data_IF_802080981442
#
_entry.id   IF_802080981442
#
_cell.length_a   1.000
_cell.length_b   1.000
_cell.length_c   1.000
_cell.angle_alpha   90.00
_cell.angle_beta   90.00
_cell.angle_gamma   90.00
#
_symmetry.space_group_name_H-M   'P 1'
#
loop_
_entity.id
_entity.type
_entity.pdbx_description
1 polymer ?
#
# COMPACT_ATOMS: atom_id res chain seq x y z
N UNK A 1 2.82 20.96 -14.47
CA UNK A 1 2.48 20.14 -13.60
C UNK A 1 1.80 18.80 -14.39
N UNK A 2 2.77 17.76 -14.05
CA UNK A 2 2.06 15.97 -13.89
C UNK A 2 1.53 15.85 -12.80
N UNK A 3 -0.15 16.29 -12.58
CA UNK A 3 -1.37 15.58 -11.47
C UNK A 3 -1.12 14.60 -11.78
N UNK A 4 -0.77 13.80 -10.24
CA UNK A 4 -0.77 12.00 -10.23
C UNK A 4 -2.18 12.25 -9.93
N UNK A 5 -2.80 10.51 -10.55
CA UNK A 5 -3.89 10.23 -10.79
C UNK A 5 -4.55 10.08 -9.31
N UNK A 6 -5.25 10.54 -8.79
CA UNK A 6 -5.67 10.19 -7.41
C UNK A 6 -6.64 8.75 -7.31
N UNK A 7 -5.77 7.55 -6.40
CA UNK A 7 -6.59 6.42 -6.31
C UNK A 7 -6.88 5.81 -5.11
N UNK A 8 -8.00 5.44 -4.84
CA UNK A 8 -8.50 4.49 -3.85
C UNK A 8 -8.38 3.02 -3.95
N UNK A 9 -7.47 2.20 -2.93
CA UNK A 9 -7.73 0.92 -2.57
C UNK A 9 -8.22 -0.22 -1.44
N UNK A 10 -8.92 -0.28 -2.24
CA UNK A 10 -9.49 -1.66 -0.46
C UNK A 10 -8.92 -3.06 -1.05
N UNK A 11 -7.82 -3.29 -0.18
CA UNK A 11 -6.61 -4.24 -0.36
C UNK A 11 -6.16 -4.73 1.20
N UNK A 12 -5.50 -6.40 0.80
CA UNK A 12 -4.64 -6.80 1.57
C UNK A 12 -3.30 -6.50 1.60
N UNK A 13 -2.71 -6.38 2.73
CA UNK A 13 -1.84 -6.12 2.85
C UNK A 13 -0.54 -7.43 2.76
N UNK A 14 0.38 -7.17 1.93
CA UNK A 14 1.16 -8.56 1.31
C UNK A 14 2.33 -8.69 2.33
N UNK A 15 2.93 -7.62 3.25
CA UNK A 15 3.72 -7.99 4.35
C UNK A 15 3.71 -6.70 5.25
N UNK A 16 4.13 -7.20 6.21
CA UNK A 16 4.55 -5.84 7.53
C UNK A 16 5.31 -4.60 6.51
N UNK A 17 4.72 -3.42 7.38
CA UNK A 17 5.55 -2.62 6.34
C UNK A 17 6.98 -2.32 7.01
N UNK A 18 7.89 -1.88 5.97
CA UNK A 18 9.10 -1.77 6.45
C UNK A 18 9.40 -0.26 6.55
N UNK A 19 9.92 0.08 7.71
CA UNK A 19 10.30 1.51 8.10
C UNK A 19 11.84 1.72 7.04
N UNK A 20 11.50 3.17 6.17
CA UNK A 20 12.96 3.02 5.41
C UNK A 20 13.58 4.32 6.59
N UNK A 21 15.10 4.55 6.27
CA UNK A 21 15.89 5.81 7.11
C UNK A 21 15.47 7.15 6.88
N UNK A 22 14.53 7.09 5.77
CA UNK A 22 13.65 8.76 5.96
C UNK A 22 12.44 8.99 6.10
N UNK A 23 12.48 7.49 7.40
CA UNK A 23 11.06 7.56 8.18
C UNK A 23 9.77 7.49 6.95
N UNK A 24 10.18 6.75 5.87
CA UNK A 24 8.44 6.46 5.25
C UNK A 24 8.34 4.70 5.33
N UNK A 25 7.00 4.46 5.60
CA UNK A 25 6.57 3.14 5.41
C UNK A 25 6.48 2.40 3.92
N UNK A 26 6.59 1.69 3.61
CA UNK A 26 6.68 0.75 2.68
C UNK A 26 6.28 -0.73 2.53
N UNK A 27 5.15 -0.66 2.21
CA UNK A 27 4.63 -2.35 2.37
C UNK A 27 3.97 -2.55 0.71
N UNK A 28 3.67 -3.98 0.23
CA UNK A 28 2.54 -4.71 -0.68
C UNK A 28 1.32 -4.48 -0.50
N UNK A 29 0.42 -4.11 -1.48
CA UNK A 29 -0.64 -4.23 -0.74
C UNK A 29 -1.60 -5.26 -2.32
N UNK A 30 -2.40 -5.67 -2.24
CA UNK A 30 -2.95 -6.27 -3.10
C UNK A 30 -4.95 -5.65 -3.62
N UNK A 31 -4.81 -5.13 -4.33
CA UNK A 31 -6.13 -5.06 -4.50
C UNK A 31 -7.39 -5.93 -4.68
N UNK A 32 -8.48 -6.03 -3.81
CA UNK A 32 -9.27 -6.67 -3.96
C UNK A 32 -9.86 -7.17 -5.13
N UNK A 33 -10.41 -5.82 -5.72
CA UNK A 33 -11.13 -5.71 -7.15
C UNK A 33 -10.56 -6.14 -8.44
N UNK A 34 -9.38 -5.88 -8.86
CA UNK A 34 -8.25 -6.17 -9.84
C UNK A 34 -7.61 -7.19 -9.48
N UNK A 35 -7.28 -7.68 -8.27
CA UNK A 35 -5.93 -7.91 -7.88
C UNK A 35 -5.11 -8.08 -8.08
N UNK A 36 -4.75 -6.42 -8.46
CA UNK A 36 -3.26 -5.80 -9.00
C UNK A 36 -2.48 -5.33 -7.62
N UNK A 37 -1.37 -5.72 -7.68
CA UNK A 37 0.06 -5.20 -6.50
C UNK A 37 0.36 -3.95 -6.57
N UNK A 38 -0.07 -2.97 -5.62
CA UNK A 38 0.29 -1.56 -5.25
C UNK A 38 1.87 -1.86 -4.06
N UNK A 39 2.88 -1.06 -4.59
CA UNK A 39 3.59 -0.80 -3.66
C UNK A 39 3.10 0.63 -2.93
N UNK A 40 3.27 0.69 -1.34
CA UNK A 40 2.43 1.61 -0.68
C UNK A 40 3.76 2.60 0.23
N UNK A 41 3.54 3.52 -0.28
CA UNK A 41 4.60 5.14 0.76
C UNK A 41 3.67 5.32 1.37
N UNK A 42 4.01 6.13 2.60
CA UNK A 42 3.46 7.00 3.87
C UNK A 42 4.25 7.32 4.76
N UNK A 43 4.37 8.75 5.01
CA UNK A 43 4.87 8.85 6.24
C UNK A 43 5.24 7.94 7.50
N UNK A 44 6.05 7.15 8.04
CA UNK A 44 5.66 6.58 9.08
C UNK A 44 4.92 6.84 10.65
N UNK A 45 4.91 8.35 10.80
CA UNK A 45 4.18 8.96 11.51
C UNK A 45 2.73 8.93 11.12
N UNK A 46 2.80 8.92 10.03
CA UNK A 46 1.17 9.17 9.67
C UNK A 46 0.30 7.26 9.81
N UNK A 47 1.23 6.12 9.44
CA UNK A 47 1.18 5.17 9.65
C UNK A 47 0.43 4.39 10.87
N UNK A 48 -0.60 4.85 11.15
CA UNK A 48 -1.12 5.31 12.68
C UNK A 48 -1.65 3.72 13.39
N UNK A 49 -1.38 2.74 12.76
CA UNK A 49 -1.81 1.25 13.01
C UNK A 49 -0.77 0.10 13.00
N UNK A 50 -1.03 -0.64 13.52
CA UNK A 50 0.01 -1.95 13.08
C UNK A 50 -0.50 -2.55 12.31
N UNK A 51 -0.02 -2.58 10.89
CA UNK A 51 -0.26 -3.37 9.44
C UNK A 51 0.55 -4.43 9.12
N UNK A 52 0.07 -5.88 9.39
CA UNK A 52 0.67 -6.64 9.55
C UNK A 52 0.49 -7.60 7.82
N UNK A 53 0.99 -9.05 7.63
CA UNK A 53 0.67 -9.97 6.43
C UNK A 53 -0.88 -10.02 6.82
N UNK A 54 -2.20 -9.97 5.55
CA UNK A 54 -3.07 -10.41 5.59
C UNK A 54 -4.09 -9.20 6.09
N UNK A 55 -3.47 -8.22 6.72
CA UNK A 55 -4.60 -6.96 7.29
C UNK A 55 -5.09 -6.55 6.30
N UNK A 56 -6.29 -6.31 6.18
CA UNK A 56 -7.22 -5.67 5.09
C UNK A 56 -7.26 -3.84 5.61
N UNK A 57 -6.92 -3.43 4.01
CA UNK A 57 -6.54 -1.90 4.34
C UNK A 57 -7.05 -0.84 3.24
N UNK A 58 -7.78 0.10 3.73
CA UNK A 58 -8.09 0.98 2.99
C UNK A 58 -7.40 2.58 2.85
N UNK A 59 -7.07 2.90 1.32
CA UNK A 59 -5.94 3.19 1.04
C UNK A 59 -6.24 4.95 0.03
N UNK A 60 -6.39 5.98 0.23
CA UNK A 60 -6.06 6.95 -0.51
C UNK A 60 -5.14 7.51 -0.67
N UNK A 61 -4.84 8.15 -2.20
CA UNK A 61 -3.25 8.37 -2.39
C UNK A 61 -3.09 8.72 -4.18
N UNK A 62 -2.22 9.10 -4.15
CA UNK A 62 -1.89 9.42 -5.62
C UNK A 62 -1.22 8.32 -5.82
N UNK A 63 -1.44 7.45 -7.34
CA UNK A 63 -0.64 6.60 -7.83
C UNK A 63 0.00 7.65 -9.16
N UNK A 64 1.61 6.83 -8.43
CA UNK A 64 3.15 7.27 -9.17
C UNK A 64 3.04 6.36 -10.10
N UNK A 65 4.28 6.55 -10.25
CA UNK A 65 5.34 5.92 -11.38
C UNK A 65 5.12 3.92 -10.90
N UNK A 66 4.70 3.31 -11.94
CA UNK A 66 5.53 1.65 -11.73
C UNK A 66 7.33 1.46 -11.77
N UNK A 67 6.98 1.11 -10.27
CA UNK A 67 8.57 0.25 -9.80
C UNK A 67 8.30 -1.25 -10.35
N UNK A 68 9.64 -1.32 -11.42
CA UNK A 68 9.86 -2.70 -11.97
C UNK A 68 10.44 -3.62 -10.92
N UNK A 69 9.70 -4.51 -10.80
CA UNK A 69 10.10 -5.65 -9.90
C UNK A 69 11.07 -6.22 -10.09
N UNK A 70 11.72 -7.09 -9.43
CA UNK A 70 13.16 -7.81 -9.64
C UNK A 70 12.32 -9.26 -10.59
N UNK A 71 12.46 -9.75 -11.18
CA UNK A 71 12.30 -10.61 -11.96
C UNK A 71 12.79 -11.83 -11.76
N UNK A 72 14.48 -11.57 -11.41
CA UNK A 72 15.34 -12.76 -11.18
C UNK A 72 14.80 -13.21 -9.32
N UNK A 73 13.93 -12.29 -8.75
CA UNK A 73 13.29 -13.08 -6.73
C UNK A 73 12.26 -13.58 -6.94
N UNK A 74 11.53 -13.16 -8.60
CA UNK A 74 9.88 -13.56 -8.36
C UNK A 74 8.90 -12.14 -7.95
N UNK A 75 9.83 -10.86 -7.75
CA UNK A 75 9.36 -9.94 -7.51
C UNK A 75 8.48 -9.08 -8.86
N UNK A 76 7.00 -9.02 -8.60
CA UNK A 76 5.92 -8.47 -9.54
C UNK A 76 6.11 -6.96 -9.81
N UNK A 77 6.26 -6.27 -11.06
CA UNK A 77 6.26 -4.67 -11.31
C UNK A 77 4.99 -4.12 -10.39
N UNK A 78 5.18 -3.42 -9.37
CA UNK A 78 4.09 -2.60 -9.13
C UNK A 78 4.09 -0.90 -9.39
N UNK A 79 2.84 -0.38 -8.97
CA UNK A 79 2.53 0.83 -9.05
C UNK A 79 2.69 1.66 -8.24
N UNK A 80 3.45 2.51 -7.54
CA UNK A 80 3.75 3.18 -6.54
C UNK A 80 2.55 4.08 -6.08
N UNK A 81 2.40 4.55 -5.10
CA UNK A 81 1.39 4.57 -4.15
C UNK A 81 1.87 5.59 -3.47
N UNK A 82 1.42 6.75 -3.46
CA UNK A 82 2.04 7.86 -2.02
C UNK A 82 0.51 7.88 -1.83
N UNK A 83 0.73 7.46 -0.20
CA UNK A 83 -0.94 7.50 0.35
C UNK A 83 -0.64 8.64 1.08
N UNK A 84 -2.16 9.42 1.42
CA UNK A 84 -2.30 10.33 2.13
C UNK A 84 -3.14 9.31 3.46
N UNK A 85 -3.44 8.49 3.07
CA UNK A 85 -4.33 8.05 4.22
C UNK A 85 -4.51 6.67 4.05
N UNK A 86 -3.83 6.15 5.44
CA UNK A 86 -4.00 4.44 5.40
C UNK A 86 -5.27 3.90 6.81
N UNK A 87 -6.37 2.93 6.11
CA UNK A 87 -7.23 2.90 7.50
C UNK A 87 -6.84 1.75 7.38
N UNK A 88 -6.82 0.54 8.17
CA UNK A 88 -7.09 -0.83 8.53
C UNK A 88 -8.63 -0.98 8.44
N UNK A 89 -8.89 -1.94 7.51
CA UNK A 89 -10.66 -2.31 7.05
C UNK A 89 -10.78 -3.56 8.80
N UNK A 90 -11.28 -2.53 9.63
CA UNK A 90 -12.12 -3.62 10.55
C UNK A 90 -12.98 -4.14 9.91
N UNK A 91 -13.01 -5.37 9.50
CA UNK A 91 -14.19 -6.34 9.80
C UNK A 91 -14.83 -5.59 10.89
N UNK A 92 -16.20 -5.31 11.09
CA UNK A 92 -16.88 -5.31 11.89
C UNK A 92 -17.27 -6.92 12.23
N UNK A 93 -16.86 -7.85 12.90
CA UNK A 93 -17.29 -9.04 12.82
C UNK A 93 -18.85 -8.69 13.46
N UNK A 94 -19.72 -8.79 12.75
CA UNK A 94 -21.00 -9.17 12.81
C UNK A 94 -21.07 -10.69 13.41
N UNK A 95 -21.04 -10.49 14.96
CA UNK A 95 -21.38 -11.48 15.76
C UNK A 95 -22.84 -11.64 16.00
#
# INVERSE_FOLDING_TARGET
MTSNERITIIGTALAAPTITPDRIAEFGVRDERSQREYLVRIPADDLGRFITRGSRVDIDGEAGWTVPGRSWRGEASRTLVQAQSVRTGDLALAA
#
